data_IF_383109795883
#
_entry.id   IF_383109795883
#
_cell.length_a   1.000
_cell.length_b   1.000
_cell.length_c   1.000
_cell.angle_alpha   90.00
_cell.angle_beta   90.00
_cell.angle_gamma   90.00
#
_symmetry.space_group_name_H-M   'P 1'
#
loop_
_entity.id
_entity.type
_entity.pdbx_description
1 polymer ?
#
# COMPACT_ATOMS: atom_id res chain seq x y z
N UNK A 1 2.00 -13.60 18.14
CA UNK A 1 1.51 -13.62 16.52
C UNK A 1 2.84 -12.89 15.41
N UNK A 2 3.11 -13.27 14.57
CA UNK A 2 4.03 -12.89 13.30
C UNK A 2 2.87 -12.68 12.32
N UNK A 3 2.74 -11.28 11.84
CA UNK A 3 1.89 -11.28 10.93
C UNK A 3 2.67 -10.35 9.57
N UNK A 4 3.13 -10.97 8.44
CA UNK A 4 3.68 -10.81 7.39
C UNK A 4 2.99 -10.20 6.48
N UNK A 5 3.34 -9.19 5.86
CA UNK A 5 2.58 -8.17 4.96
C UNK A 5 3.70 -7.70 3.94
N UNK A 6 3.41 -7.58 2.84
CA UNK A 6 4.03 -6.72 1.82
C UNK A 6 4.07 -4.92 1.62
N UNK A 7 3.10 -5.01 0.97
CA UNK A 7 3.09 -3.06 0.78
C UNK A 7 1.43 -2.73 1.13
N UNK A 8 1.39 -2.25 2.66
CA UNK A 8 0.12 -1.63 2.69
C UNK A 8 -0.36 -0.42 1.92
N UNK A 9 -1.36 -0.41 1.10
CA UNK A 9 -1.27 0.86 0.60
C UNK A 9 -3.05 1.50 0.87
N UNK A 10 -3.53 2.40 0.45
CA UNK A 10 -4.97 3.16 0.79
C UNK A 10 -5.03 4.00 1.92
N UNK A 11 -5.91 4.27 1.85
CA UNK A 11 -5.98 5.25 3.23
C UNK A 11 -7.36 5.17 4.35
N UNK A 12 -7.55 5.69 5.04
CA UNK A 12 -8.87 5.41 5.84
C UNK A 12 -10.79 6.08 4.75
N UNK A 13 -11.52 5.39 4.67
CA UNK A 13 -12.54 5.62 3.63
C UNK A 13 -12.91 6.98 4.29
N UNK A 14 -12.50 7.57 5.20
CA UNK A 14 -13.79 8.90 5.44
C UNK A 14 -12.60 9.79 4.74
N UNK A 15 -11.30 9.87 4.46
CA UNK A 15 -10.28 10.54 3.57
C UNK A 15 -9.54 11.29 5.29
N UNK A 16 -9.56 11.09 6.43
CA UNK A 16 -9.28 11.77 7.59
C UNK A 16 -8.06 11.34 8.50
N UNK A 17 -7.42 10.13 7.94
CA UNK A 17 -6.51 9.18 7.80
C UNK A 17 -5.47 8.63 6.93
N UNK A 18 -4.56 9.21 6.61
CA UNK A 18 -3.64 8.27 5.00
C UNK A 18 -2.31 8.24 5.87
N UNK A 19 -1.43 8.29 4.31
CA UNK A 19 0.01 8.53 4.93
C UNK A 19 0.89 9.76 4.14
N UNK A 20 1.55 10.22 4.71
CA UNK A 20 2.35 11.00 5.48
C UNK A 20 3.55 10.50 5.57
N UNK A 21 4.49 10.36 4.76
CA UNK A 21 6.00 10.22 5.07
C UNK A 21 6.79 11.25 5.63
N UNK A 22 7.53 11.16 6.66
CA UNK A 22 8.33 12.09 6.99
C UNK A 22 9.57 12.07 5.88
N UNK A 23 10.39 13.10 5.06
CA UNK A 23 11.15 12.71 4.02
C UNK A 23 10.69 11.92 2.53
N UNK A 24 12.14 10.97 2.01
CA UNK A 24 11.53 10.16 1.07
C UNK A 24 10.67 9.23 0.88
N UNK A 25 9.38 8.96 0.93
CA UNK A 25 9.10 7.58 0.25
C UNK A 25 9.41 6.38 0.12
N UNK A 26 9.62 5.20 1.02
CA UNK A 26 9.84 3.99 1.00
C UNK A 26 8.72 3.51 0.50
N UNK A 27 7.26 3.36 0.04
CA UNK A 27 6.26 2.48 -0.61
C UNK A 27 5.65 3.50 -1.82
N UNK A 28 5.59 2.68 -2.76
CA UNK A 28 4.94 3.11 -4.13
C UNK A 28 4.24 4.22 -4.19
N UNK A 29 2.91 3.72 -3.10
CA UNK A 29 1.98 4.35 -3.11
C UNK A 29 1.77 6.38 -3.07
N UNK A 30 2.35 6.46 -1.88
CA UNK A 30 2.73 8.00 -1.57
C UNK A 30 3.45 8.48 -2.82
N UNK A 31 4.66 8.08 -3.68
CA UNK A 31 4.85 8.61 -4.72
C UNK A 31 4.28 8.80 -6.15
N UNK A 32 3.02 7.65 -6.00
CA UNK A 32 2.16 7.94 -6.57
C UNK A 32 1.25 8.86 -6.48
N UNK A 33 0.42 9.47 -5.91
CA UNK A 33 0.00 10.34 -5.01
C UNK A 33 0.66 11.62 -4.96
N UNK A 34 1.90 11.89 -4.63
CA UNK A 34 2.50 13.21 -4.58
C UNK A 34 2.76 13.37 -6.05
N UNK A 35 3.23 12.40 -6.79
CA UNK A 35 2.61 12.47 -8.60
C UNK A 35 1.53 13.30 -8.76
N UNK A 36 0.04 13.02 -8.49
CA UNK A 36 -1.31 12.99 -8.71
C UNK A 36 -1.77 14.73 -8.83
N UNK A 37 -0.98 15.05 -7.40
CA UNK A 37 -1.38 16.50 -6.58
C UNK A 37 -0.35 17.27 -7.12
N UNK A 38 0.84 16.56 -7.74
CA UNK A 38 1.59 17.52 -8.74
C UNK A 38 3.22 17.98 -7.82
N UNK A 39 3.20 17.10 -6.57
CA UNK A 39 4.23 17.75 -5.61
C UNK A 39 5.69 16.96 -6.35
N UNK A 40 5.16 16.08 -7.34
CA UNK A 40 6.71 15.44 -8.01
C UNK A 40 6.02 15.22 -9.82
N UNK A 41 7.09 15.46 -10.84
CA UNK A 41 7.00 15.27 -12.28
C UNK A 41 6.60 14.08 -12.77
N UNK A 42 7.64 13.04 -12.50
CA UNK A 42 6.94 11.86 -13.00
C UNK A 42 6.86 11.00 -11.64
N UNK A 43 6.36 9.61 -11.62
CA UNK A 43 6.71 8.51 -11.41
C UNK A 43 8.17 7.55 -11.58
N UNK A 44 9.26 7.13 -11.02
CA UNK A 44 10.29 6.11 -11.60
C UNK A 44 10.03 4.95 -12.03
N UNK A 45 10.01 3.84 -12.64
CA UNK A 45 10.28 2.72 -12.44
C UNK A 45 10.85 1.74 -12.59
N UNK A 46 11.70 1.18 -11.88
CA UNK A 46 12.87 0.95 -12.02
C UNK A 46 13.08 -0.59 -12.60
N UNK A 47 13.16 -0.29 -13.84
CA UNK A 47 13.15 -2.08 -14.92
C UNK A 47 11.92 -2.03 -15.65
N UNK A 48 11.88 -2.44 -16.97
CA UNK A 48 10.46 -2.15 -17.94
C UNK A 48 10.94 -3.49 -18.58
N UNK A 49 11.68 -4.78 -18.29
CA UNK A 49 12.26 -5.75 -18.90
C UNK A 49 12.36 -7.15 -17.96
N UNK A 50 11.61 -6.88 -17.20
CA UNK A 50 11.16 -8.05 -16.37
C UNK A 50 10.18 -9.19 -17.43
N UNK A 51 10.57 -10.46 -16.90
CA UNK A 51 9.63 -11.23 -17.00
C UNK A 51 8.36 -11.55 -16.98
N UNK A 52 7.03 -10.31 -17.11
CA UNK A 52 5.71 -10.17 -16.43
C UNK A 52 5.14 -9.41 -17.56
N UNK A 53 3.77 -9.80 -17.12
CA UNK A 53 2.89 -8.81 -18.38
C UNK A 53 3.18 -7.79 -18.92
N UNK A 54 3.76 -6.87 -18.09
CA UNK A 54 3.87 -5.51 -18.20
C UNK A 54 5.20 -4.82 -18.25
N UNK A 55 6.57 -6.25 -18.54
CA UNK A 55 7.27 -5.95 -17.88
C UNK A 55 8.43 -5.10 -16.66
N UNK A 56 6.97 -5.00 -15.51
CA UNK A 56 7.45 -4.14 -14.73
C UNK A 56 7.57 -4.93 -13.17
N UNK A 57 8.05 -4.87 -12.39
CA UNK A 57 7.54 -5.93 -11.39
C UNK A 57 6.79 -6.12 -10.54
N UNK A 58 6.25 -6.99 -10.27
CA UNK A 58 4.47 -7.76 -9.83
C UNK A 58 4.67 -7.59 -8.15
N UNK A 59 3.67 -7.13 -7.44
CA UNK A 59 3.94 -6.77 -6.33
C UNK A 59 2.24 -7.22 -5.55
N UNK A 60 2.53 -7.29 -4.24
CA UNK A 60 1.78 -8.08 -3.76
C UNK A 60 1.52 -6.64 -2.63
N UNK A 61 -0.16 -6.16 -2.34
CA UNK A 61 -0.67 -5.02 -2.32
C UNK A 61 -1.93 -5.40 -1.02
N UNK A 62 -1.61 -4.38 -0.19
CA UNK A 62 -2.98 -4.90 0.87
C UNK A 62 -3.75 -3.69 1.73
N UNK A 63 -5.26 -3.38 1.66
CA UNK A 63 -5.39 -2.21 2.25
C UNK A 63 -5.16 -1.82 3.59
N UNK A 64 -4.54 -0.98 4.28
CA UNK A 64 -4.27 -0.41 5.25
C UNK A 64 -5.68 -0.90 6.16
N UNK A 65 -6.63 -0.47 5.72
CA UNK A 65 -7.86 -1.35 7.04
C UNK A 65 -8.12 -2.94 7.18
N UNK A 66 -7.64 -3.33 6.04
CA UNK A 66 -7.98 -4.89 6.15
C UNK A 66 -6.07 -5.27 7.40
N UNK A 67 -5.09 -4.77 6.63
CA UNK A 67 -4.25 -4.99 7.54
C UNK A 67 -4.42 -4.41 9.00
N UNK A 68 -5.18 -3.55 9.16
CA UNK A 68 -5.39 -2.97 10.64
C UNK A 68 -6.57 -3.96 11.52
N UNK A 69 -7.83 -4.55 10.57
CA UNK A 69 -8.39 -5.39 11.18
C UNK A 69 -7.62 -7.03 11.47
N UNK A 70 -7.08 -7.45 10.47
CA UNK A 70 -6.00 -8.28 10.34
C UNK A 70 -5.25 -8.45 11.99
N UNK A 71 -4.69 -7.47 12.28
CA UNK A 71 -4.13 -7.02 13.46
C UNK A 71 -5.17 -7.53 14.90
N UNK A 72 -6.48 -6.56 14.97
CA UNK A 72 -7.16 -7.11 16.12
C UNK A 72 -7.51 -8.57 15.78
N UNK A 73 -8.11 -9.33 15.04
CA UNK A 73 -8.34 -10.64 15.00
C UNK A 73 -7.28 -11.83 15.35
N UNK A 74 -5.98 -11.21 14.70
CA UNK A 74 -4.54 -11.86 15.75
C UNK A 74 -4.26 -11.49 17.14
N UNK A 75 -4.44 -10.32 17.86
CA UNK A 75 -4.98 -10.04 18.96
C UNK A 75 -5.62 -11.01 19.65
N UNK A 76 -6.79 -11.23 19.61
CA UNK A 76 -7.81 -11.65 19.40
C UNK A 76 -7.78 -13.38 20.00
N UNK A 77 -6.96 -13.47 18.55
CA UNK A 77 -6.50 -15.42 18.50
C UNK A 77 -5.29 -15.60 20.16
N UNK A 78 -4.87 -14.87 20.02
CA UNK A 78 -3.68 -14.66 21.20
C UNK A 78 -3.98 -14.36 22.17
N UNK A 79 -5.58 -14.14 22.65
CA UNK A 79 -6.16 -13.78 24.30
C UNK A 79 -6.69 -15.41 24.20
N UNK A 80 -7.02 -15.90 23.37
CA UNK A 80 -8.23 -17.01 23.29
C UNK A 80 -7.15 -18.62 23.47
N UNK A 81 -5.43 -18.37 22.70
CA UNK A 81 -4.64 -19.21 23.03
C UNK A 81 -3.62 -18.31 23.17
N UNK A 82 -2.50 -19.50 23.57
CA UNK A 82 -0.87 -18.70 24.70
C UNK A 82 0.08 -19.14 23.25
N UNK A 83 -0.64 -19.45 22.32
CA UNK A 83 0.13 -20.35 21.32
C UNK A 83 0.70 -18.85 19.89
N UNK A 84 2.43 -19.52 19.74
CA UNK A 84 2.82 -18.35 18.66
C UNK A 84 2.12 -18.92 17.59
N UNK A 85 2.02 -17.96 16.30
CA UNK A 85 1.72 -18.12 15.03
C UNK A 85 2.28 -17.74 14.12
N UNK A 86 2.55 -17.78 12.85
CA UNK A 86 2.94 -16.76 12.01
C UNK A 86 2.06 -17.07 10.65
N UNK A 87 1.65 -16.13 9.98
CA UNK A 87 0.61 -15.88 9.22
C UNK A 87 0.75 -14.72 7.63
N UNK A 88 0.75 -15.31 6.81
CA UNK A 88 1.30 -14.03 5.37
C UNK A 88 -0.42 -13.12 5.39
N UNK A 89 -0.26 -11.83 5.15
CA UNK A 89 -1.05 -11.33 4.34
C UNK A 89 -1.03 -10.54 3.45
N UNK A 90 -2.11 -10.49 2.36
CA UNK A 90 -1.80 -10.05 1.10
C UNK A 90 -3.23 -10.60 -0.51
N UNK A 91 -2.53 -9.46 -0.92
CA UNK A 91 -3.44 -9.94 -2.87
C UNK A 91 -2.69 -9.30 -3.39
N UNK A 92 -2.67 -10.00 -5.27
CA UNK A 92 -2.38 -9.10 -5.83
C UNK A 92 -2.62 -8.48 -7.45
N UNK A 93 -1.93 -7.43 -7.49
CA UNK A 93 -2.41 -6.34 -7.83
C UNK A 93 -1.70 -5.24 -8.42
N UNK A 94 -2.32 -4.76 -10.01
CA UNK A 94 -1.35 -3.42 -10.90
C UNK A 94 -1.99 -2.34 -10.38
N UNK A 95 -1.38 -1.31 -9.34
CA UNK A 95 -1.24 -0.26 -8.70
C UNK A 95 -1.51 1.11 -9.48
N UNK A 96 -0.72 1.15 -10.86
CA UNK A 96 -0.40 2.77 -11.18
C UNK A 96 -2.05 2.88 -11.79
N UNK A 97 -2.71 2.07 -13.30
CA UNK A 97 -3.97 2.11 -13.81
C UNK A 97 -4.61 2.46 -12.79
N UNK A 98 -5.55 1.46 -11.70
CA UNK A 98 -5.52 1.75 -11.04
C UNK A 98 -6.30 3.21 -10.31
N UNK A 99 -5.16 3.49 -10.17
CA UNK A 99 -5.36 4.93 -9.18
C UNK A 99 -4.89 5.95 -10.27
N UNK A 100 -4.62 6.24 -11.69
CA UNK A 100 -5.41 6.89 -12.69
C UNK A 100 -6.74 6.72 -13.13
N UNK A 101 -7.44 5.44 -12.63
CA UNK A 101 -8.83 5.15 -12.52
C UNK A 101 -9.78 6.02 -11.79
N UNK A 102 -8.91 5.98 -10.56
CA UNK A 102 -9.78 6.46 -9.47
C UNK A 102 -9.39 7.78 -9.31
N UNK A 103 -8.23 8.25 -9.81
CA UNK A 103 -8.11 9.91 -9.35
C UNK A 103 -8.17 10.72 -10.47
N UNK A 104 -8.42 10.15 -11.93
CA UNK A 104 -8.25 10.48 -13.13
C UNK A 104 -7.52 11.74 -13.34
N UNK A 105 -6.32 11.19 -12.90
CA UNK A 105 -4.84 12.15 -12.72
C UNK A 105 -4.25 10.78 -14.02
N UNK A 106 -3.09 11.21 -15.08
CA UNK A 106 -2.56 11.34 -15.24
C UNK A 106 -1.14 11.08 -14.98
N UNK A 107 -0.41 9.61 -14.84
CA UNK A 107 0.81 9.05 -13.71
C UNK A 107 1.77 9.19 -14.91
N UNK A 108 2.46 10.36 -15.09
CA UNK A 108 3.79 10.66 -16.00
C UNK A 108 4.82 9.57 -15.30
N UNK A 109 5.47 8.42 -16.58
CA UNK A 109 6.29 7.37 -15.41
C UNK A 109 7.59 7.53 -16.50
N UNK A 110 8.94 7.62 -15.54
CA UNK A 110 10.25 7.68 -16.17
C UNK A 110 10.68 6.18 -16.05
N UNK A 111 11.32 5.62 -16.84
CA UNK A 111 11.82 4.05 -16.41
C UNK A 111 13.26 4.33 -16.39
N UNK A 112 13.78 3.85 -15.39
CA UNK A 112 15.61 3.64 -15.12
C UNK A 112 15.88 2.29 -15.15
N UNK A 113 16.97 1.73 -14.64
CA UNK A 113 17.56 0.99 -14.88
C UNK A 113 17.52 -0.13 -13.04
N UNK A 114 17.06 -0.93 -13.64
CA UNK A 114 17.10 -2.33 -12.27
C UNK A 114 17.41 -1.81 -11.03
N UNK A 115 16.95 -1.75 -9.99
CA UNK A 115 17.83 -1.99 -8.92
C UNK A 115 17.81 -3.27 -8.13
N UNK A 116 19.36 -3.17 -8.06
CA UNK A 116 19.43 -4.18 -7.23
C UNK A 116 19.16 -5.39 -6.43
N UNK A 117 18.71 -6.32 -6.68
CA UNK A 117 17.39 -7.28 -5.44
C UNK A 117 16.32 -7.31 -5.57
N UNK A 118 15.54 -6.40 -6.76
CA UNK A 118 14.24 -6.58 -7.26
C UNK A 118 14.05 -8.08 -7.84
N UNK A 119 13.18 -8.36 -7.44
CA UNK A 119 12.24 -9.76 -8.19
C UNK A 119 11.52 -9.54 -9.43
N UNK A 120 11.23 -9.89 -9.93
CA UNK A 120 10.20 -10.08 -10.98
C UNK A 120 9.24 -10.23 -10.58
N UNK A 121 8.86 -10.80 -9.64
CA UNK A 121 7.24 -11.31 -8.86
C UNK A 121 7.47 -11.71 -7.66
N UNK A 122 6.67 -11.29 -6.47
CA UNK A 122 6.49 -12.13 -5.26
C UNK A 122 5.22 -11.67 -4.57
N UNK A 123 4.50 -12.69 -4.00
CA UNK A 123 2.86 -12.50 -3.38
C UNK A 123 2.64 -12.75 -2.62
N UNK A 124 2.22 -12.52 -1.56
CA UNK A 124 1.74 -13.86 -0.25
C UNK A 124 1.01 -14.73 -0.30
N UNK A 125 0.87 -16.19 0.14
CA UNK A 125 -0.43 -16.64 -0.07
C UNK A 125 -0.89 -16.91 1.61
N UNK A 126 -2.29 -16.03 1.58
CA UNK A 126 -2.71 -15.93 2.90
C UNK A 126 -3.64 -17.00 3.19
N UNK A 127 -3.58 -18.25 2.68
CA UNK A 127 -4.70 -19.23 3.31
C UNK A 127 -4.20 -19.71 4.15
N UNK A 128 -3.47 -19.83 4.97
CA UNK A 128 -3.17 -19.95 6.88
C UNK A 128 -4.05 -19.38 7.30
N UNK A 129 -3.55 -17.69 7.05
CA UNK A 129 -4.37 -17.16 7.84
C UNK A 129 -5.92 -17.13 7.51
N UNK A 130 -6.62 -17.64 6.97
CA UNK A 130 -7.80 -17.77 6.63
C UNK A 130 -8.47 -19.02 7.46
N UNK A 131 -7.55 -20.12 7.35
CA UNK A 131 -8.10 -20.95 8.25
C UNK A 131 -7.80 -20.88 9.78
N UNK A 132 -6.31 -19.99 10.53
CA UNK A 132 -6.29 -19.84 11.76
C UNK A 132 -7.01 -19.15 12.32
N UNK A 133 -7.06 -17.98 11.53
CA UNK A 133 -7.72 -16.91 11.93
C UNK A 133 -9.49 -16.35 11.31
N UNK A 134 -9.74 -17.14 10.48
CA UNK A 134 -10.67 -16.56 9.72
C UNK A 134 -10.93 -15.69 8.95
N UNK A 135 -9.58 -15.00 8.88
CA UNK A 135 -9.30 -13.66 8.34
C UNK A 135 -8.97 -13.50 6.64
N UNK A 136 -9.77 -12.57 5.91
CA UNK A 136 -9.39 -12.59 4.18
C UNK A 136 -9.30 -11.04 4.11
N UNK A 137 -8.93 -10.84 3.17
CA UNK A 137 -9.21 -9.28 2.36
C UNK A 137 -10.52 -9.34 2.23
N UNK A 138 -10.65 -7.85 1.97
CA UNK A 138 -12.26 -7.86 1.69
C UNK A 138 -12.00 -6.61 0.81
N UNK A 139 -11.42 -5.45 0.88
CA UNK A 139 -11.29 -4.58 0.17
C UNK A 139 -10.12 -4.60 -1.20
N UNK A 140 -10.97 -3.94 -2.46
CA UNK A 140 -10.28 -4.25 -4.08
C UNK A 140 -9.16 -3.48 -3.85
N UNK A 141 -8.60 -3.45 -4.66
CA UNK A 141 -7.16 -2.53 -5.25
C UNK A 141 -8.14 -0.99 -5.68
N UNK A 142 -9.26 -1.26 -6.72
CA UNK A 142 -9.99 0.34 -7.30
C UNK A 142 -10.69 0.76 -5.25
N UNK A 143 -10.56 0.38 -3.94
CA UNK A 143 -10.62 0.89 -2.79
C UNK A 143 -9.49 1.37 -2.62
N UNK A 144 -8.35 0.82 -2.49
CA UNK A 144 -7.22 0.99 -2.26
C UNK A 144 -6.89 2.56 -3.15
N UNK A 145 -7.36 2.37 -4.23
CA UNK A 145 -6.26 3.45 -5.33
C UNK A 145 -7.29 5.17 -4.38
N UNK A 146 -8.68 4.46 -4.80
CA UNK A 146 -10.05 5.21 -4.50
C UNK A 146 -9.98 6.34 -2.80
N UNK A 147 -9.50 5.17 -1.75
CA UNK A 147 -9.79 5.99 -0.52
C UNK A 147 -7.70 6.50 -0.31
N UNK A 148 -7.12 6.65 -0.87
CA UNK A 148 -6.13 6.96 -0.88
C UNK A 148 -6.09 8.44 -1.71
N UNK A 149 -6.52 8.71 -2.58
CA UNK A 149 -7.23 9.54 -3.28
C UNK A 149 -7.93 10.33 -2.90
N UNK A 150 -8.79 9.76 -2.20
CA UNK A 150 -9.99 11.23 -1.32
C UNK A 150 -9.13 11.79 0.06
N UNK A 151 -7.84 11.22 0.28
CA UNK A 151 -6.94 11.30 1.19
C UNK A 151 -6.02 12.35 1.18
N UNK A 152 -5.45 12.13 -0.52
CA UNK A 152 -4.41 13.37 -0.80
C UNK A 152 -4.87 14.37 -1.44
N UNK A 153 -5.82 14.43 -1.85
CA UNK A 153 -6.55 15.23 -2.90
C UNK A 153 -7.35 16.13 -2.06
N UNK A 154 -7.82 15.67 -0.82
CA UNK A 154 -7.89 16.94 0.94
C UNK A 154 -6.63 17.62 1.16
N UNK A 155 -5.40 16.19 1.34
CA UNK A 155 -4.39 16.72 1.76
C UNK A 155 -2.73 16.97 1.17
N UNK A 156 -3.21 18.15 -0.23
CA UNK A 156 -2.21 17.83 -1.19
C UNK A 156 -0.80 18.40 -0.25
N UNK A 157 -0.54 18.37 -0.10
CA UNK A 157 1.02 18.79 1.39
C UNK A 157 1.01 17.97 2.03
N UNK A 158 0.15 16.76 2.33
CA UNK A 158 0.06 16.29 3.80
C UNK A 158 -0.65 16.81 4.96
N UNK A 159 -0.08 16.12 6.09
CA UNK A 159 -1.08 16.87 7.31
C UNK A 159 -0.61 18.06 7.38
N UNK A 160 -1.63 19.38 8.01
CA UNK A 160 -1.29 20.20 8.54
C UNK A 160 -0.27 20.23 9.36
N UNK A 161 0.83 21.04 9.60
CA UNK A 161 2.27 20.89 10.58
C UNK A 161 1.61 21.78 11.57
N UNK A 162 1.64 21.01 12.43
CA UNK A 162 1.86 21.69 14.25
C UNK A 162 2.47 22.75 14.24
N UNK A 163 2.04 24.00 14.35
CA UNK A 163 3.06 24.83 14.84
C UNK A 163 3.37 24.42 16.39
N UNK A 164 4.20 24.45 16.77
CA UNK A 164 5.32 23.78 17.43
C UNK A 164 5.40 25.32 18.18
N UNK A 165 4.22 25.37 19.07
CA UNK A 165 4.34 26.61 19.95
C UNK A 165 5.49 26.72 20.77
N UNK A 166 6.32 27.69 20.61
CA UNK A 166 7.11 28.17 21.18
C UNK A 166 7.04 28.11 23.07
N UNK A 167 7.54 27.30 23.78
CA UNK A 167 7.09 27.28 25.04
C UNK A 167 8.08 28.16 25.56
#
# INVERSE_FOLDING_TARGET
>A
GILRYFNPIGAHPTGLIGEDPNGVPNNLMPFVAQVAVGRRPHLNVFGNDYDTPDGTGVRDYIHVVDLAEAHIVALEKLLESPDSFTVNLGSVLDVVRAFEQASGREIPLNFAERRAGDLPAYWADPSYAMELLGWKTRLTLEDMCRDQWAWQSGNPEGYPQREVGAA
#
